data_IF_757977139916
#
_entry.id   IF_757977139916
#
_cell.length_a   1.000
_cell.length_b   1.000
_cell.length_c   1.000
_cell.angle_alpha   90.00
_cell.angle_beta   90.00
_cell.angle_gamma   90.00
#
_symmetry.space_group_name_H-M   'P 1'
#
loop_
_entity.id
_entity.type
_entity.pdbx_description
1 polymer ?
#
# COMPACT_ATOMS: atom_id res chain seq x y z
N UNK A 1 77.09 -147.09 -49.04
CA UNK A 1 76.57 -147.71 -47.25
C UNK A 1 76.43 -145.85 -46.64
N UNK A 2 75.14 -145.20 -46.60
CA UNK A 2 74.00 -145.91 -46.08
C UNK A 2 74.07 -145.30 -44.69
N UNK A 3 73.53 -144.03 -44.18
CA UNK A 3 72.80 -143.86 -43.33
C UNK A 3 72.61 -142.35 -42.97
N UNK A 4 71.84 -141.62 -43.59
CA UNK A 4 70.69 -140.89 -43.00
C UNK A 4 71.12 -139.87 -41.81
N UNK A 5 71.33 -138.65 -42.07
CA UNK A 5 70.38 -137.58 -42.37
C UNK A 5 69.30 -137.54 -41.49
N UNK A 6 69.29 -137.22 -40.00
CA UNK A 6 68.27 -137.08 -39.53
C UNK A 6 68.49 -136.26 -38.26
N UNK A 7 69.29 -135.56 -37.68
CA UNK A 7 69.36 -135.16 -36.30
C UNK A 7 69.84 -133.29 -36.29
N UNK A 8 69.51 -132.44 -37.29
CA UNK A 8 69.67 -131.04 -37.38
C UNK A 8 68.43 -130.28 -36.91
N UNK A 9 67.14 -131.08 -36.72
CA UNK A 9 66.28 -130.04 -36.46
C UNK A 9 66.02 -129.73 -35.07
N UNK A 10 66.07 -130.02 -34.14
CA UNK A 10 65.43 -130.46 -32.62
C UNK A 10 66.71 -129.47 -31.90
N UNK A 11 67.95 -128.75 -31.92
CA UNK A 11 68.59 -127.98 -31.20
C UNK A 11 68.60 -126.60 -31.28
N UNK A 12 67.95 -126.00 -32.70
CA UNK A 12 67.45 -124.84 -33.11
C UNK A 12 66.27 -123.98 -32.25
N UNK A 13 65.30 -125.00 -31.36
CA UNK A 13 64.20 -124.21 -30.87
C UNK A 13 64.34 -124.25 -29.21
N UNK A 14 65.17 -124.64 -28.61
CA UNK A 14 65.73 -124.81 -27.12
C UNK A 14 66.09 -123.50 -26.55
N UNK A 15 66.82 -122.66 -27.68
CA UNK A 15 68.34 -121.97 -27.59
C UNK A 15 67.51 -120.58 -27.65
N UNK A 16 66.13 -120.42 -28.22
CA UNK A 16 65.80 -118.84 -28.50
C UNK A 16 64.89 -118.16 -27.23
N UNK A 17 64.65 -118.53 -26.43
CA UNK A 17 63.70 -118.13 -25.21
C UNK A 17 64.28 -117.86 -23.95
N UNK A 18 65.33 -117.92 -23.74
CA UNK A 18 66.23 -118.04 -22.88
C UNK A 18 66.51 -116.59 -22.34
N UNK A 19 66.17 -115.58 -23.06
CA UNK A 19 66.05 -114.10 -22.57
C UNK A 19 64.90 -113.68 -22.55
N UNK A 20 63.88 -115.07 -22.52
CA UNK A 20 62.61 -113.98 -22.55
C UNK A 20 62.37 -114.29 -20.61
N UNK A 21 62.93 -115.41 -20.35
CA UNK A 21 62.92 -115.33 -18.64
C UNK A 21 63.57 -114.68 -17.94
N UNK A 22 64.46 -113.92 -18.60
CA UNK A 22 65.60 -112.81 -18.15
C UNK A 22 65.07 -111.20 -17.56
N UNK A 23 63.75 -111.00 -18.50
CA UNK A 23 62.79 -109.98 -18.89
C UNK A 23 61.92 -109.73 -17.65
N UNK A 24 61.78 -111.01 -16.66
CA UNK A 24 60.01 -111.05 -15.97
C UNK A 24 60.79 -110.55 -14.68
N UNK A 25 62.05 -110.62 -14.47
CA UNK A 25 62.89 -109.94 -13.19
C UNK A 25 62.68 -108.54 -13.21
N UNK A 26 63.37 -108.32 -14.30
CA UNK A 26 63.21 -106.92 -14.52
C UNK A 26 62.03 -106.10 -14.57
N UNK A 27 61.16 -106.67 -15.31
CA UNK A 27 59.75 -105.93 -15.31
C UNK A 27 59.17 -106.20 -13.88
N UNK A 28 59.27 -107.14 -13.26
CA UNK A 28 58.92 -107.46 -11.57
C UNK A 28 59.67 -106.08 -10.91
N UNK A 29 60.94 -105.86 -11.33
CA UNK A 29 61.58 -104.87 -9.85
C UNK A 29 60.91 -103.62 -10.76
N UNK A 30 60.64 -103.18 -12.07
CA UNK A 30 60.19 -102.24 -12.53
C UNK A 30 59.12 -101.46 -11.80
N UNK A 31 57.68 -103.36 -12.03
CA UNK A 31 56.54 -102.34 -11.41
C UNK A 31 56.81 -102.43 -9.67
N UNK A 32 57.74 -103.20 -9.26
CA UNK A 32 58.19 -103.25 -7.82
C UNK A 32 58.22 -101.45 -7.32
N UNK A 33 59.34 -101.12 -8.20
CA UNK A 33 59.85 -99.51 -8.15
C UNK A 33 58.82 -98.02 -8.36
N UNK A 34 58.13 -98.69 -9.23
CA UNK A 34 56.82 -98.03 -9.82
C UNK A 34 55.98 -98.29 -8.62
N UNK A 35 56.05 -99.05 -8.17
CA UNK A 35 54.62 -99.20 -6.79
C UNK A 35 55.25 -98.88 -5.89
N UNK A 36 56.55 -98.93 -5.65
CA UNK A 36 57.21 -98.65 -4.64
C UNK A 36 57.61 -96.98 -4.74
N UNK A 37 57.99 -96.11 -5.98
CA UNK A 37 57.31 -94.33 -6.00
C UNK A 37 56.39 -94.23 -5.78
N UNK A 38 55.52 -94.86 -6.48
CA UNK A 38 53.57 -94.80 -5.47
C UNK A 38 53.65 -94.91 -4.05
N UNK A 39 54.30 -96.07 -3.13
CA UNK A 39 54.27 -96.21 -1.78
C UNK A 39 55.50 -95.09 -0.93
N UNK A 40 56.65 -94.81 -1.50
CA UNK A 40 57.63 -93.49 -0.90
C UNK A 40 57.45 -92.45 -1.54
N UNK A 41 56.95 -91.74 -2.57
CA UNK A 41 56.75 -90.79 -3.01
C UNK A 41 55.25 -89.78 -2.39
N UNK A 42 54.33 -90.66 -1.57
CA UNK A 42 53.25 -90.06 -0.91
C UNK A 42 53.37 -90.66 0.51
N UNK A 43 54.51 -90.33 0.83
CA UNK A 43 54.56 -90.16 2.73
C UNK A 43 52.93 -89.78 3.18
N UNK A 44 52.39 -90.02 4.16
CA UNK A 44 51.45 -89.61 4.65
C UNK A 44 51.60 -88.17 5.25
N UNK A 45 52.88 -87.72 5.75
CA UNK A 45 53.28 -86.34 5.98
C UNK A 45 52.91 -85.60 4.86
N UNK A 46 53.50 -85.97 3.95
CA UNK A 46 53.15 -85.23 2.33
C UNK A 46 51.76 -84.81 2.41
N UNK A 47 51.11 -85.68 2.39
CA UNK A 47 49.54 -86.00 2.21
C UNK A 47 48.74 -85.40 3.30
N UNK A 48 49.20 -85.28 4.66
CA UNK A 48 48.61 -84.14 5.86
C UNK A 48 48.71 -82.45 5.10
N UNK A 49 49.82 -82.20 5.24
CA UNK A 49 50.38 -81.23 4.59
C UNK A 49 49.58 -80.53 3.06
N UNK A 50 49.50 -81.29 2.22
CA UNK A 50 48.82 -81.14 1.35
C UNK A 50 47.17 -80.92 1.57
N UNK A 51 46.84 -81.55 2.21
CA UNK A 51 45.39 -81.18 3.11
C UNK A 51 45.04 -80.40 3.92
N UNK A 52 46.35 -79.67 4.14
CA UNK A 52 46.27 -78.90 5.54
C UNK A 52 46.25 -77.18 4.60
N UNK A 53 47.25 -77.40 3.21
CA UNK A 53 47.39 -76.63 3.20
C UNK A 53 45.66 -76.24 1.73
N UNK A 54 45.23 -77.34 1.68
CA UNK A 54 44.16 -77.02 0.77
C UNK A 54 42.79 -76.42 2.21
N UNK A 55 43.01 -76.76 3.17
CA UNK A 55 41.56 -76.20 4.07
C UNK A 55 42.22 -75.08 4.14
N UNK A 56 43.44 -74.71 4.35
CA UNK A 56 43.43 -73.08 4.57
C UNK A 56 43.21 -72.22 3.63
N UNK A 57 43.71 -72.45 1.96
CA UNK A 57 43.30 -72.42 0.71
C UNK A 57 42.17 -72.04 0.82
N UNK A 58 41.00 -72.99 1.01
CA UNK A 58 39.84 -73.22 1.38
C UNK A 58 39.23 -71.79 2.35
N UNK A 59 39.44 -72.10 3.16
CA UNK A 59 39.16 -70.94 4.65
C UNK A 59 38.90 -69.70 4.21
N UNK A 60 40.49 -69.57 3.26
CA UNK A 60 41.29 -68.08 2.26
C UNK A 60 39.94 -67.92 1.41
N UNK A 61 39.44 -68.47 0.79
CA UNK A 61 38.56 -68.37 -0.75
C UNK A 61 37.01 -68.17 -0.01
N UNK A 62 36.78 -68.86 1.10
CA UNK A 62 34.93 -68.82 1.67
C UNK A 62 35.54 -67.30 2.59
N UNK A 63 36.23 -66.70 2.68
CA UNK A 63 36.50 -65.34 3.44
C UNK A 63 36.91 -64.39 2.31
N UNK A 64 37.06 -64.21 1.53
CA UNK A 64 37.55 -63.67 0.09
C UNK A 64 35.93 -63.67 -0.74
N UNK A 65 35.42 -64.13 -0.58
CA UNK A 65 34.13 -64.84 -0.92
C UNK A 65 33.13 -63.65 0.08
N UNK A 66 33.16 -63.88 1.23
CA UNK A 66 32.58 -63.54 2.36
C UNK A 66 32.60 -61.70 2.00
N UNK A 67 34.00 -61.21 2.17
CA UNK A 67 34.05 -59.76 1.54
C UNK A 67 33.74 -59.53 0.28
N UNK A 68 33.67 -60.57 -0.96
CA UNK A 68 33.15 -59.69 -1.75
C UNK A 68 31.20 -59.45 -1.98
N UNK A 69 30.47 -60.40 -1.21
CA UNK A 69 29.89 -60.21 -0.82
C UNK A 69 28.99 -58.65 -0.46
N UNK A 70 30.00 -58.70 0.90
CA UNK A 70 30.36 -57.51 1.40
C UNK A 70 30.51 -55.80 0.65
N UNK A 71 31.46 -56.13 -0.64
CA UNK A 71 31.54 -54.97 -1.13
C UNK A 71 30.46 -55.08 -2.17
N UNK A 72 29.65 -55.94 -2.66
CA UNK A 72 28.96 -55.96 -3.16
C UNK A 72 27.71 -55.10 -2.59
N UNK A 73 27.10 -55.73 -1.34
CA UNK A 73 26.26 -54.69 -0.89
C UNK A 73 26.57 -53.39 -0.46
N UNK A 74 27.52 -53.44 -0.20
CA UNK A 74 28.00 -51.82 0.26
C UNK A 74 27.86 -50.79 -1.08
N UNK A 75 28.50 -51.30 -2.72
CA UNK A 75 28.24 -50.70 -3.65
C UNK A 75 26.38 -50.56 -4.00
N UNK A 76 26.18 -51.32 -4.10
CA UNK A 76 24.51 -51.20 -4.12
C UNK A 76 24.22 -50.29 -3.47
N UNK A 77 24.29 -50.14 -1.73
CA UNK A 77 23.74 -49.40 -0.91
C UNK A 77 24.31 -47.38 -1.34
N UNK A 78 25.64 -47.36 -1.78
CA UNK A 78 25.95 -46.17 -2.43
C UNK A 78 25.73 -45.99 -3.46
N UNK A 79 24.87 -46.66 -4.59
CA UNK A 79 24.49 -46.26 -5.85
C UNK A 79 22.92 -45.77 -5.71
N UNK A 80 22.45 -46.31 -4.33
CA UNK A 80 21.48 -46.09 -4.31
C UNK A 80 21.07 -44.62 -3.20
N UNK A 81 22.29 -44.80 -2.42
CA UNK A 81 22.56 -43.02 -2.11
C UNK A 81 22.90 -42.20 -2.71
N UNK A 82 23.51 -42.80 -4.11
CA UNK A 82 24.14 -41.45 -4.98
C UNK A 82 22.73 -40.78 -6.02
N UNK A 83 21.53 -41.78 -5.94
CA UNK A 83 20.40 -41.60 -6.49
C UNK A 83 19.66 -40.89 -5.85
N UNK A 84 19.58 -41.19 -4.78
CA UNK A 84 18.72 -39.84 -3.97
C UNK A 84 19.09 -38.35 -3.65
N UNK A 85 20.78 -38.67 -3.05
CA UNK A 85 21.61 -37.49 -3.43
C UNK A 85 21.41 -36.51 -4.85
N UNK A 86 21.26 -37.35 -6.00
CA UNK A 86 21.30 -36.91 -7.12
C UNK A 86 19.59 -36.15 -6.92
N UNK A 87 18.52 -36.95 -7.10
CA UNK A 87 16.74 -36.32 -6.73
C UNK A 87 17.10 -35.17 -5.67
N UNK A 88 17.62 -35.33 -5.09
CA UNK A 88 17.34 -34.05 -4.15
C UNK A 88 18.24 -32.49 -4.36
N UNK A 89 19.92 -33.20 -4.95
CA UNK A 89 20.21 -31.90 -5.79
C UNK A 89 18.86 -31.19 -6.88
N UNK A 90 18.60 -31.94 -7.55
CA UNK A 90 18.03 -31.43 -8.52
C UNK A 90 16.56 -30.78 -7.92
N UNK A 91 16.10 -31.19 -7.06
CA UNK A 91 15.09 -30.61 -6.14
C UNK A 91 15.17 -29.41 -5.41
N UNK A 92 16.31 -29.17 -4.71
CA UNK A 92 16.97 -28.14 -4.22
C UNK A 92 17.41 -27.03 -5.39
N UNK A 93 17.93 -27.29 -6.72
CA UNK A 93 18.06 -26.25 -7.99
C UNK A 93 17.06 -25.62 -8.19
N UNK A 94 15.66 -26.54 -8.26
CA UNK A 94 14.79 -26.17 -8.74
C UNK A 94 14.04 -25.22 -7.44
N UNK A 95 14.12 -25.21 -6.49
CA UNK A 95 13.38 -24.07 -5.77
C UNK A 95 14.64 -23.25 -5.18
N UNK A 96 15.60 -22.73 -5.79
CA UNK A 96 16.54 -22.10 -6.26
C UNK A 96 16.47 -21.13 -7.51
N UNK A 97 16.25 -21.93 -8.38
CA UNK A 97 15.75 -20.86 -10.00
C UNK A 97 14.09 -20.63 -9.71
N UNK A 98 13.24 -21.45 -8.80
CA UNK A 98 11.95 -20.51 -8.05
C UNK A 98 12.43 -18.92 -6.84
N UNK A 99 13.15 -19.76 -6.32
CA UNK A 99 13.64 -18.49 -5.78
C UNK A 99 14.14 -16.81 -5.74
N UNK A 100 14.87 -17.61 -7.21
CA UNK A 100 15.87 -16.36 -7.77
C UNK A 100 14.39 -15.62 -8.98
N UNK A 101 13.91 -16.38 -9.44
CA UNK A 101 12.48 -15.61 -10.12
C UNK A 101 11.75 -14.89 -9.07
N UNK A 102 11.58 -15.40 -8.05
CA UNK A 102 10.23 -14.33 -7.14
C UNK A 102 11.07 -13.59 -6.21
N UNK A 103 12.38 -13.43 -6.92
CA UNK A 103 13.00 -12.18 -5.65
C UNK A 103 13.17 -11.36 -6.90
N UNK A 104 13.66 -11.63 -8.14
CA UNK A 104 13.68 -10.73 -9.41
C UNK A 104 12.32 -9.83 -9.87
N UNK A 105 11.10 -10.87 -9.32
CA UNK A 105 9.71 -10.23 -9.57
C UNK A 105 9.23 -9.52 -8.84
N UNK A 106 9.97 -9.39 -7.72
CA UNK A 106 9.57 -8.61 -6.11
C UNK A 106 10.70 -7.34 -6.24
N UNK A 107 11.86 -7.25 -6.69
CA UNK A 107 12.72 -6.62 -7.21
C UNK A 107 12.27 -5.27 -8.14
N UNK A 108 11.22 -5.92 -9.10
CA UNK A 108 10.78 -5.17 -10.17
C UNK A 108 9.55 -4.65 -9.71
N UNK A 109 8.69 -5.11 -8.80
CA UNK A 109 7.59 -4.56 -8.52
C UNK A 109 8.29 -3.43 -7.21
N UNK A 110 8.91 -3.50 -6.14
CA UNK A 110 10.05 -2.76 -5.75
C UNK A 110 9.91 -1.28 -6.37
N UNK A 111 10.69 -1.59 -7.81
CA UNK A 111 11.35 -0.50 -8.53
C UNK A 111 10.09 0.32 -8.97
N UNK A 112 9.04 -0.17 -9.66
CA UNK A 112 8.00 0.46 -9.86
C UNK A 112 7.44 1.38 -9.16
N UNK A 113 7.07 0.79 -7.50
CA UNK A 113 6.63 1.48 -6.86
C UNK A 113 7.12 2.82 -5.94
N UNK A 114 9.01 2.57 -6.02
CA UNK A 114 9.70 3.50 -5.66
C UNK A 114 9.38 4.63 -6.57
N UNK A 115 9.56 4.49 -8.75
CA UNK A 115 9.47 5.41 -9.53
C UNK A 115 7.81 5.94 -9.13
N UNK A 116 7.01 5.33 -9.04
CA UNK A 116 5.53 6.08 -8.79
C UNK A 116 5.60 6.85 -7.71
N UNK A 117 5.82 6.67 -6.69
CA UNK A 117 6.18 7.60 -5.35
C UNK A 117 6.81 8.43 -5.52
N UNK A 118 8.49 8.79 -6.09
CA UNK A 118 9.02 9.87 -6.74
C UNK A 118 8.05 11.17 -7.80
N UNK A 119 7.40 9.78 -8.65
CA UNK A 119 6.28 11.03 -9.63
C UNK A 119 5.12 11.55 -8.76
N UNK A 120 5.04 11.03 -7.55
CA UNK A 120 3.80 11.46 -6.76
C UNK A 120 4.35 12.57 -5.96
N UNK A 121 5.71 12.69 -5.37
CA UNK A 121 6.61 13.60 -4.63
C UNK A 121 6.77 14.42 -5.51
N UNK A 122 6.99 14.80 -6.60
CA UNK A 122 7.55 15.74 -7.81
C UNK A 122 6.18 16.77 -7.76
N UNK A 123 5.25 15.80 -8.21
CA UNK A 123 3.61 15.91 -8.48
C UNK A 123 3.69 17.27 -7.21
N UNK A 124 3.30 16.65 -6.19
CA UNK A 124 3.29 17.48 -5.18
C UNK A 124 4.05 18.47 -4.32
N UNK A 125 5.48 18.37 -4.56
CA UNK A 125 6.32 19.77 -4.06
C UNK A 125 5.69 20.78 -5.57
N UNK A 126 5.65 20.21 -6.95
CA UNK A 126 4.81 21.51 -7.58
C UNK A 126 3.77 21.92 -7.51
N UNK A 127 3.16 21.50 -6.95
CA UNK A 127 1.67 22.18 -5.92
C UNK A 127 1.70 22.83 -4.36
N UNK A 128 2.73 22.52 -3.91
CA UNK A 128 3.82 23.04 -2.71
C UNK A 128 4.09 24.55 -3.20
N UNK A 129 4.42 24.73 -4.93
CA UNK A 129 5.21 25.83 -4.95
C UNK A 129 4.23 26.90 -5.00
N UNK A 130 2.82 25.99 -6.17
CA UNK A 130 1.94 26.87 -6.66
C UNK A 130 0.92 27.57 -5.57
N UNK A 131 0.84 26.68 -4.70
CA UNK A 131 0.18 27.23 -3.65
C UNK A 131 0.92 28.58 -2.87
N UNK A 132 2.01 28.06 -2.61
CA UNK A 132 2.94 29.08 -1.66
C UNK A 132 3.29 30.38 -2.52
N UNK A 133 3.01 30.18 -4.61
CA UNK A 133 2.79 31.74 -4.57
C UNK A 133 1.78 32.32 -4.88
N UNK A 134 0.51 31.62 -5.13
CA UNK A 134 -0.97 32.19 -4.97
C UNK A 134 -1.34 32.48 -3.41
N UNK A 135 -0.62 31.95 -2.27
CA UNK A 135 -0.88 32.19 -1.13
C UNK A 135 -0.20 34.06 -0.93
N UNK A 136 1.37 33.79 -1.68
CA UNK A 136 1.83 35.73 -1.56
C UNK A 136 1.15 36.23 -2.18
N UNK A 137 0.45 35.91 -3.38
CA UNK A 137 -0.54 37.07 -4.06
C UNK A 137 -1.67 37.69 -3.41
N UNK A 138 -2.43 36.61 -2.67
CA UNK A 138 -3.27 36.72 -2.18
C UNK A 138 -3.10 37.31 -0.45
N UNK A 139 -1.96 37.71 -0.54
CA UNK A 139 -1.33 38.60 0.98
C UNK A 139 -1.05 39.85 -0.02
N UNK A 140 -1.18 39.85 -0.61
CA UNK A 140 -0.46 41.39 -1.62
C UNK A 140 -1.50 41.86 -1.65
N UNK A 141 -2.92 41.07 -2.22
CA UNK A 141 -4.30 41.56 -2.75
C UNK A 141 -4.93 42.08 -1.48
N UNK A 142 -4.80 41.22 -0.23
CA UNK A 142 -5.38 41.50 1.38
C UNK A 142 -4.81 43.13 1.09
N UNK A 143 -3.07 43.05 1.03
CA UNK A 143 -2.97 43.92 1.79
C UNK A 143 -3.16 45.85 0.96
N UNK A 144 -3.34 45.47 -0.55
CA UNK A 144 -4.09 46.19 -1.26
C UNK A 144 -5.34 46.95 -0.77
N UNK A 145 -6.35 45.80 -0.36
CA UNK A 145 -7.81 46.24 -0.11
C UNK A 145 -8.09 46.82 1.12
N UNK A 146 -7.07 46.65 2.05
CA UNK A 146 -7.02 47.11 3.20
C UNK A 146 -6.49 48.99 3.65
N UNK A 147 -5.62 48.95 2.31
CA UNK A 147 -5.42 50.53 2.10
C UNK A 147 -6.19 51.12 1.50
N UNK A 148 -7.08 50.39 0.50
CA UNK A 148 -8.19 51.21 -0.01
C UNK A 148 -9.33 51.45 0.91
N UNK A 149 -10.02 49.95 2.07
CA UNK A 149 -10.84 50.22 2.74
C UNK A 149 -10.12 51.49 3.87
N UNK A 150 -9.18 51.58 4.55
CA UNK A 150 -8.70 52.63 4.68
C UNK A 150 -8.62 53.94 4.20
N UNK A 151 -8.67 54.45 3.26
CA UNK A 151 -8.94 55.06 2.42
C UNK A 151 -10.16 55.96 1.63
N UNK A 152 -10.91 54.68 1.77
CA UNK A 152 -12.70 55.00 1.96
C UNK A 152 -12.85 55.24 2.98
N UNK A 153 -12.84 54.81 4.39
CA UNK A 153 -13.15 55.18 5.59
C UNK A 153 -12.76 56.96 5.71
N UNK A 154 -11.64 57.21 4.84
CA UNK A 154 -11.30 58.68 5.24
C UNK A 154 -11.85 59.72 4.51
N UNK A 155 -12.14 59.13 3.08
CA UNK A 155 -13.30 59.87 2.55
C UNK A 155 -14.68 60.02 2.77
N UNK A 156 -15.34 58.61 3.32
CA UNK A 156 -16.49 59.21 4.29
C UNK A 156 -16.62 59.72 5.38
N UNK A 157 -15.23 59.71 5.92
CA UNK A 157 -15.38 60.68 7.60
C UNK A 157 -15.29 62.27 6.83
N UNK A 158 -14.94 62.80 5.88
CA UNK A 158 -14.51 64.08 4.90
C UNK A 158 -15.71 64.34 4.26
N UNK A 159 -16.75 63.58 3.99
CA UNK A 159 -17.67 64.06 3.21
C UNK A 159 -18.99 63.85 4.57
N UNK A 160 -18.99 62.80 5.23
CA UNK A 160 -20.16 63.09 6.45
C UNK A 160 -19.94 65.08 7.20
N UNK A 161 -18.51 65.04 7.10
CA UNK A 161 -18.37 66.57 7.95
C UNK A 161 -18.83 67.44 7.19
N UNK A 162 -18.35 67.28 5.83
CA UNK A 162 -19.06 68.35 4.81
C UNK A 162 -20.59 68.30 4.91
N UNK A 163 -21.08 67.32 4.80
CA UNK A 163 -22.70 66.98 4.96
C UNK A 163 -22.99 67.85 6.00
N UNK A 164 -22.64 67.71 7.39
CA UNK A 164 -22.72 68.24 8.85
C UNK A 164 -22.72 69.93 8.32
N UNK A 165 -21.86 70.63 7.92
CA UNK A 165 -21.67 71.74 7.38
C UNK A 165 -22.64 72.31 6.63
N UNK A 166 -22.80 71.65 5.13
CA UNK A 166 -23.83 72.17 4.51
C UNK A 166 -25.61 72.42 5.26
N UNK A 167 -25.89 71.02 6.02
CA UNK A 167 -27.05 71.43 7.03
C UNK A 167 -26.74 72.48 7.87
N UNK A 168 -25.99 72.96 8.62
CA UNK A 168 -26.09 74.16 9.27
C UNK A 168 -25.92 75.47 8.52
N UNK A 169 -25.40 75.77 7.50
CA UNK A 169 -25.62 76.18 6.21
C UNK A 169 -27.04 76.75 5.89
N UNK A 170 -27.95 75.44 5.34
CA UNK A 170 -29.02 75.17 5.03
C UNK A 170 -29.89 75.74 6.07
N UNK A 171 -29.61 75.32 7.42
CA UNK A 171 -30.69 75.89 8.04
C UNK A 171 -30.60 77.31 8.99
N UNK A 172 -29.30 77.99 8.63
CA UNK A 172 -29.02 79.01 8.49
C UNK A 172 -29.54 80.25 7.59
N UNK A 173 -29.94 79.57 6.43
CA UNK A 173 -30.44 80.39 5.40
C UNK A 173 -31.84 80.08 5.09
N UNK A 174 -32.44 79.26 5.89
CA UNK A 174 -33.62 79.24 5.94
C UNK A 174 -34.37 80.40 7.12
N UNK A 175 -33.34 80.22 8.38
CA UNK A 175 -33.77 81.24 8.85
C UNK A 175 -34.03 82.82 8.66
N UNK A 176 -32.81 83.04 7.48
CA UNK A 176 -32.78 84.22 6.97
C UNK A 176 -33.83 84.44 5.86
N UNK A 177 -34.39 83.53 5.62
CA UNK A 177 -35.09 83.42 4.10
C UNK A 177 -36.62 83.98 5.00
N UNK A 178 -36.88 82.88 6.62
CA UNK A 178 -38.01 83.50 6.99
C UNK A 178 -38.18 84.79 8.00
N UNK A 179 -36.85 85.26 8.01
CA UNK A 179 -36.81 86.91 8.62
C UNK A 179 -36.93 88.16 7.61
N UNK A 180 -37.18 87.39 6.26
CA UNK A 180 -36.97 88.62 5.33
C UNK A 180 -38.48 88.10 4.12
N UNK A 181 -39.06 87.14 4.48
CA UNK A 181 -40.34 86.89 4.65
C UNK A 181 -41.27 87.78 5.76
N UNK A 182 -41.13 87.98 6.69
CA UNK A 182 -41.85 88.36 8.07
C UNK A 182 -41.52 89.81 7.94
N UNK A 183 -40.18 90.31 7.33
CA UNK A 183 -40.10 91.78 6.75
C UNK A 183 -41.14 92.01 5.34
N UNK A 184 -40.78 91.36 4.53
CA UNK A 184 -41.56 91.69 3.39
C UNK A 184 -43.24 91.61 3.96
N UNK A 185 -43.69 90.63 4.93
CA UNK A 185 -45.23 90.83 5.03
C UNK A 185 -45.60 92.11 5.77
N UNK A 186 -44.33 92.31 6.85
CA UNK A 186 -44.56 93.87 7.70
C UNK A 186 -44.68 94.70 6.88
N UNK A 187 -44.21 94.73 5.78
CA UNK A 187 -44.07 95.47 4.73
C UNK A 187 -45.77 95.90 4.08
N UNK A 188 -45.79 94.17 3.35
CA UNK A 188 -47.46 94.10 2.70
C UNK A 188 -48.56 94.52 3.69
N UNK A 189 -47.91 94.66 4.87
CA UNK A 189 -49.43 94.94 6.31
C UNK A 189 -49.71 96.14 6.42
N UNK A 190 -48.00 96.96 6.14
CA UNK A 190 -47.90 98.51 6.32
C UNK A 190 -48.94 98.54 5.23
N UNK A 191 -49.28 98.29 4.16
CA UNK A 191 -49.53 98.89 3.00
C UNK A 191 -51.26 98.41 2.93
N UNK A 192 -51.92 97.75 3.85
CA UNK A 192 -53.21 97.28 4.32
C UNK A 192 -53.83 97.67 5.71
N UNK A 193 -54.14 98.63 5.74
CA UNK A 193 -55.37 99.38 6.49
C UNK A 193 -56.48 98.81 5.67
N UNK A 194 -57.63 99.16 5.36
CA UNK A 194 -58.67 98.07 6.23
C UNK A 194 -60.06 96.89 5.30
N UNK A 195 -60.88 96.06 6.33
CA UNK A 195 -60.68 95.20 7.02
C UNK A 195 -61.10 93.46 6.29
N UNK A 196 -60.42 92.73 7.06
CA UNK A 196 -60.47 91.29 7.21
C UNK A 196 -61.86 90.84 6.70
N UNK A 197 -61.96 89.55 6.67
CA UNK A 197 -61.68 87.81 7.32
C UNK A 197 -61.56 86.83 7.33
N UNK A 198 -61.11 85.98 7.49
CA UNK A 198 -61.64 84.94 8.29
C UNK A 198 -60.43 83.54 7.59
N UNK A 199 -59.64 82.56 8.30
CA UNK A 199 -60.29 81.34 8.56
C UNK A 199 -59.69 79.97 7.61
N UNK A 200 -58.85 79.07 7.71
CA UNK A 200 -58.76 77.91 8.97
C UNK A 200 -57.78 77.38 9.25
N UNK A 201 -57.57 76.54 9.65
CA UNK A 201 -56.40 75.55 9.64
C UNK A 201 -57.34 74.15 9.84
N UNK A 202 -56.91 72.91 9.65
CA UNK A 202 -55.50 72.05 9.88
C UNK A 202 -55.75 71.25 8.61
N UNK A 203 -54.30 69.94 8.43
CA UNK A 203 -54.12 68.50 8.19
C UNK A 203 -53.33 68.34 8.81
N UNK A 204 -53.19 67.65 9.46
CA UNK A 204 -52.00 66.50 10.03
C UNK A 204 -51.62 65.46 8.81
N UNK A 205 -50.15 64.93 8.88
CA UNK A 205 -49.98 63.78 7.76
C UNK A 205 -49.37 63.29 9.18
N UNK A 206 -49.32 61.65 9.63
CA UNK A 206 -48.78 61.05 10.25
C UNK A 206 -47.95 60.21 9.24
N UNK A 207 -46.58 59.83 9.46
CA UNK A 207 -46.05 58.44 8.96
C UNK A 207 -46.22 57.60 9.88
N UNK A 208 -46.92 56.57 9.64
CA UNK A 208 -47.57 55.45 10.85
C UNK A 208 -46.12 54.67 11.64
N UNK A 209 -46.40 54.71 12.95
CA UNK A 209 -44.93 54.30 13.51
C UNK A 209 -45.62 53.09 13.41
N UNK A 210 -44.15 52.57 12.58
CA UNK A 210 -44.15 50.59 12.53
C UNK A 210 -43.88 50.44 13.89
N UNK A 211 -44.60 49.60 15.01
CA UNK A 211 -44.68 49.07 16.05
C UNK A 211 -43.40 48.01 16.05
N UNK A 212 -42.33 48.64 16.53
CA UNK A 212 -41.54 48.05 16.83
C UNK A 212 -41.87 46.12 17.80
N UNK A 213 -41.92 45.24 17.33
CA UNK A 213 -42.14 43.95 18.04
C UNK A 213 -40.28 43.75 18.72
N UNK A 214 -40.84 44.21 19.92
CA UNK A 214 -39.57 43.86 20.91
C UNK A 214 -39.65 41.97 20.85
N UNK A 215 -39.43 41.76 19.72
CA UNK A 215 -38.46 40.10 19.83
C UNK A 215 -37.32 40.55 19.15
N UNK A 216 -36.01 40.05 20.05
CA UNK A 216 -35.01 39.95 19.61
C UNK A 216 -34.50 38.78 19.00
N UNK A 217 -34.46 39.11 17.47
CA UNK A 217 -34.52 38.11 16.29
C UNK A 217 -33.21 37.14 16.78
N UNK A 218 -32.78 36.08 16.59
CA UNK A 218 -31.85 35.29 16.87
C UNK A 218 -31.28 34.20 15.38
N UNK A 219 -29.91 34.12 15.68
CA UNK A 219 -29.21 33.45 14.62
C UNK A 219 -29.42 31.67 15.11
N UNK A 220 -30.12 31.07 15.10
CA UNK A 220 -30.67 29.65 15.76
C UNK A 220 -29.14 28.19 15.12
N UNK A 221 -28.09 28.97 14.56
CA UNK A 221 -27.07 28.20 14.39
C UNK A 221 -26.08 28.68 15.34
N UNK A 222 -26.24 29.54 16.51
CA UNK A 222 -25.52 29.66 17.63
C UNK A 222 -26.27 28.81 18.64
N UNK A 223 -27.33 28.40 18.33
CA UNK A 223 -28.02 27.38 19.61
C UNK A 223 -27.07 26.06 19.35
N UNK A 224 -26.37 25.82 18.67
CA UNK A 224 -25.87 24.05 18.16
C UNK A 224 -24.64 24.09 19.04
N UNK A 225 -24.60 22.99 19.71
CA UNK A 225 -23.28 22.83 20.24
C UNK A 225 -22.09 22.37 19.67
N UNK A 226 -21.30 23.58 19.84
CA UNK A 226 -19.70 23.52 18.94
C UNK A 226 -19.28 21.80 18.98
N UNK A 227 -19.25 21.19 19.79
CA UNK A 227 -18.62 19.92 20.08
C UNK A 227 -19.62 18.92 18.86
N UNK A 228 -20.65 18.98 19.42
CA UNK A 228 -21.67 18.05 18.59
C UNK A 228 -21.24 18.63 16.75
N UNK A 229 -21.20 19.49 16.61
CA UNK A 229 -21.07 20.26 15.14
C UNK A 229 -19.81 19.98 14.86
N UNK A 230 -18.43 19.69 15.64
CA UNK A 230 -17.41 19.04 15.29
C UNK A 230 -17.50 17.84 15.02
N UNK A 231 -18.16 17.09 15.73
CA UNK A 231 -18.18 16.02 15.94
C UNK A 231 -19.22 14.94 14.47
N UNK A 232 -20.06 15.69 14.69
CA UNK A 232 -21.01 15.72 13.78
C UNK A 232 -20.57 15.44 11.64
N UNK A 233 -19.77 16.83 11.76
CA UNK A 233 -19.04 17.10 10.15
C UNK A 233 -18.08 16.03 10.33
N UNK A 234 -17.21 15.69 11.21
CA UNK A 234 -16.31 14.66 11.27
C UNK A 234 -16.32 13.29 10.33
N UNK A 235 -17.78 13.01 11.08
CA UNK A 235 -18.67 11.34 11.40
C UNK A 235 -19.46 11.63 9.65
N UNK A 236 -19.77 12.78 9.63
CA UNK A 236 -20.15 12.41 7.82
C UNK A 236 -19.48 12.55 6.58
N UNK A 237 -18.46 13.70 7.23
CA UNK A 237 -17.18 12.83 6.39
C UNK A 237 -16.33 12.04 6.24
N UNK A 238 -15.99 10.70 7.14
CA UNK A 238 -16.19 9.55 7.78
C UNK A 238 -16.63 8.49 6.53
N UNK A 239 -17.83 9.13 6.97
CA UNK A 239 -18.78 8.31 6.27
C UNK A 239 -19.10 8.25 4.54
N UNK A 240 -19.21 9.33 4.33
CA UNK A 240 -19.09 9.61 2.44
C UNK A 240 -18.12 9.03 2.11
N UNK A 241 -16.57 9.53 3.04
CA UNK A 241 -15.39 9.40 2.28
C UNK A 241 -14.74 8.31 2.62
N UNK A 242 -15.37 7.03 2.80
CA UNK A 242 -15.00 5.96 3.09
C UNK A 242 -13.59 5.74 2.58
N UNK A 243 -12.06 5.58 3.45
CA UNK A 243 -10.49 5.54 3.29
C UNK A 243 -9.70 6.50 2.65
N UNK A 244 -10.63 7.79 2.15
CA UNK A 244 -9.95 8.66 1.67
C UNK A 244 -9.98 9.86 2.34
N UNK A 245 -8.99 10.06 3.10
CA UNK A 245 -8.76 10.60 4.29
C UNK A 245 -8.53 12.06 3.58
N UNK A 246 -7.85 12.16 2.51
CA UNK A 246 -8.23 14.01 1.73
C UNK A 246 -9.45 14.31 1.70
N UNK A 247 -10.15 13.33 0.91
CA UNK A 247 -11.53 14.05 1.05
C UNK A 247 -12.59 14.07 2.05
N UNK A 248 -11.88 13.59 3.49
CA UNK A 248 -12.67 13.73 4.64
C UNK A 248 -12.55 14.96 5.23
N UNK A 249 -10.48 15.27 5.01
CA UNK A 249 -10.44 16.66 5.35
C UNK A 249 -10.80 18.09 4.69
N UNK A 250 -11.18 17.82 3.40
CA UNK A 250 -11.52 18.17 2.77
C UNK A 250 -13.11 18.53 2.84
N UNK A 251 -13.67 17.93 3.18
CA UNK A 251 -15.21 17.88 3.86
C UNK A 251 -15.59 18.52 5.31
N UNK A 252 -14.56 18.15 5.74
CA UNK A 252 -14.55 18.61 6.84
C UNK A 252 -14.48 20.38 7.36
N UNK A 253 -13.14 20.42 6.20
CA UNK A 253 -13.05 22.06 6.09
C UNK A 253 -13.96 22.79 5.41
N UNK A 254 -14.80 22.30 4.55
CA UNK A 254 -15.48 23.14 3.95
C UNK A 254 -16.97 23.14 4.74
N UNK A 255 -17.60 22.27 5.70
CA UNK A 255 -18.71 22.53 6.81
C UNK A 255 -18.37 23.36 7.48
N UNK A 256 -16.93 23.19 8.18
CA UNK A 256 -16.51 23.96 9.01
C UNK A 256 -16.31 25.58 8.77
N UNK A 257 -16.15 25.46 7.76
CA UNK A 257 -16.05 26.91 6.76
C UNK A 257 -17.17 27.75 6.70
N UNK A 258 -18.55 26.91 6.35
CA UNK A 258 -19.71 27.39 6.35
C UNK A 258 -20.59 27.49 7.44
N UNK A 259 -20.31 26.44 8.61
CA UNK A 259 -20.97 27.29 9.82
C UNK A 259 -20.09 28.01 10.28
N UNK A 260 -19.00 27.88 10.63
CA UNK A 260 -18.49 29.56 11.05
C UNK A 260 -18.82 30.80 10.19
N UNK A 261 -19.32 30.80 9.15
CA UNK A 261 -20.13 32.14 8.20
C UNK A 261 -21.50 31.95 8.67
N UNK A 262 -22.37 30.79 8.52
CA UNK A 262 -23.68 30.83 9.22
C UNK A 262 -23.32 31.69 11.15
N UNK A 263 -22.79 31.38 11.84
CA UNK A 263 -22.96 31.93 13.03
C UNK A 263 -22.63 33.49 12.81
N UNK A 264 -22.07 34.27 12.31
CA UNK A 264 -21.67 35.46 11.65
C UNK A 264 -22.73 36.32 10.54
N UNK A 265 -23.90 35.37 10.32
CA UNK A 265 -24.99 36.06 9.69
C UNK A 265 -25.74 36.82 10.41
N UNK A 266 -25.92 38.51 10.33
CA UNK A 266 -26.78 39.15 11.21
C UNK A 266 -28.44 38.89 10.58
N UNK A 267 -29.28 38.02 11.84
CA UNK A 267 -30.46 37.62 11.55
C UNK A 267 -31.33 38.91 12.61
N UNK A 268 -31.62 39.94 11.75
CA UNK A 268 -32.27 41.64 12.03
C UNK A 268 -33.80 41.44 11.58
N UNK A 269 -34.25 40.31 10.55
CA UNK A 269 -35.50 40.00 10.93
C UNK A 269 -36.21 38.58 11.03
N UNK A 270 -37.48 39.46 11.01
CA UNK A 270 -38.36 37.47 11.47
C UNK A 270 -38.13 36.95 10.20
N UNK A 271 -38.00 37.05 8.84
CA UNK A 271 -38.09 36.34 7.83
C UNK A 271 -36.55 35.40 7.88
N UNK A 272 -36.00 36.18 8.05
CA UNK A 272 -34.24 36.03 7.95
C UNK A 272 -34.06 35.00 8.93
N UNK A 273 -34.43 34.75 9.99
CA UNK A 273 -34.81 33.78 11.47
C UNK A 273 -35.44 32.47 10.85
N UNK A 274 -36.71 32.69 10.25
CA UNK A 274 -37.60 31.86 9.77
C UNK A 274 -36.65 31.17 8.51
N UNK A 275 -35.79 31.59 8.03
CA UNK A 275 -35.26 31.16 6.48
C UNK A 275 -34.52 30.53 7.31
N UNK A 276 -33.13 30.80 8.20
CA UNK A 276 -32.05 30.05 8.70
C UNK A 276 -32.77 28.92 9.48
N UNK A 277 -33.46 29.23 10.27
CA UNK A 277 -34.68 27.70 10.71
C UNK A 277 -35.29 26.68 10.05
N UNK A 278 -35.45 27.25 8.87
CA UNK A 278 -36.35 26.48 7.91
C UNK A 278 -34.71 25.25 7.18
N UNK A 279 -33.81 26.34 6.94
CA UNK A 279 -32.81 25.68 6.38
C UNK A 279 -32.02 24.47 7.18
N UNK A 280 -31.90 25.27 8.26
CA UNK A 280 -31.38 23.86 9.56
C UNK A 280 -32.19 22.94 9.75
N UNK A 281 -33.62 23.09 9.36
CA UNK A 281 -34.21 21.89 9.52
C UNK A 281 -34.45 20.85 8.99
N UNK A 282 -34.12 21.67 7.28
CA UNK A 282 -33.96 20.23 6.52
C UNK A 282 -33.35 20.07 5.96
N UNK A 283 -31.38 20.56 6.14
CA UNK A 283 -30.38 19.99 5.77
C UNK A 283 -29.11 19.68 7.02
N UNK A 284 -29.86 20.33 8.77
CA UNK A 284 -29.26 19.25 9.66
C UNK A 284 -27.63 20.30 9.77
N UNK A 285 -26.83 19.44 9.54
CA UNK A 285 -25.63 19.33 9.49
C UNK A 285 -25.02 19.73 8.63
N UNK A 286 -25.67 19.35 7.53
CA UNK A 286 -24.99 19.80 6.07
C UNK A 286 -24.72 21.48 5.78
N UNK A 287 -24.02 21.94 6.49
CA UNK A 287 -23.91 23.53 6.38
C UNK A 287 -23.96 24.49 4.96
N UNK A 288 -22.89 23.67 4.08
CA UNK A 288 -22.75 24.36 3.00
C UNK A 288 -24.63 24.44 2.30
N UNK A 289 -25.21 23.21 2.75
CA UNK A 289 -26.26 23.16 2.17
C UNK A 289 -27.19 24.47 2.79
N UNK A 290 -27.47 24.41 4.01
CA UNK A 290 -27.96 25.36 4.80
C UNK A 290 -27.81 26.78 4.83
N UNK A 291 -26.52 26.79 4.65
CA UNK A 291 -25.76 28.32 3.58
C UNK A 291 -26.32 28.70 2.23
N UNK A 292 -26.33 27.07 1.66
CA UNK A 292 -26.95 27.24 0.05
C UNK A 292 -28.37 28.09 0.13
N UNK A 293 -29.16 27.59 0.69
CA UNK A 293 -30.60 27.06 1.15
C UNK A 293 -30.87 28.65 1.54
N UNK A 294 -30.71 29.11 2.44
CA UNK A 294 -30.45 30.41 3.14
C UNK A 294 -30.25 31.78 1.82
N UNK A 295 -29.51 31.70 1.57
CA UNK A 295 -29.09 32.43 0.23
C UNK A 295 -29.95 32.60 -1.17
N UNK A 296 -30.21 31.45 -0.96
CA UNK A 296 -30.82 31.62 -1.90
C UNK A 296 -32.33 32.26 -1.45
N UNK A 297 -32.78 31.95 -0.68
CA UNK A 297 -34.38 32.26 0.14
C UNK A 297 -33.96 33.79 0.44
N UNK A 298 -32.71 34.21 0.87
CA UNK A 298 -33.43 35.95 1.02
C UNK A 298 -32.61 36.61 -0.43
N UNK A 299 -32.17 36.09 -0.99
CA UNK A 299 -31.86 36.75 -2.61
C UNK A 299 -33.60 36.84 -3.08
N UNK A 300 -34.15 35.59 -3.41
CA UNK A 300 -35.72 35.38 -3.48
C UNK A 300 -36.34 36.67 -2.91
N UNK A 301 -36.29 36.87 -1.70
CA UNK A 301 -36.97 37.47 -0.97
C UNK A 301 -36.69 39.27 -1.42
N UNK A 302 -35.54 39.64 -1.71
CA UNK A 302 -34.78 40.69 -1.73
C UNK A 302 -35.03 41.30 -3.36
N UNK A 303 -35.75 40.30 -4.15
CA UNK A 303 -35.75 40.70 -5.44
C UNK A 303 -37.37 41.10 -5.80
#
# INVERSE_FOLDING_TARGET
MSRQQEQKGFFKTLFSKWWAWALVPVACIALIFTAAIISFGLTPESVKEVRSQKLEVQEKLDKSEARLEKVESSLEQTKSALKDAQAKLADSEGKVKKAESASNDKKEASKKDSEALESKLAKSESSLKETKGDLKETKDKLNSANAKVTELTKQLKEANDQVAKAKDEVKTANAKAEEAKAETEKALAKAKETPAPAKEEPVKEEPKKETASSGSFHNPVLDLNPTNVASTIKSNAEQRWKDDYQMQDYEVQQQTSAYNQLKNVAVDSEVKQTQMENALSRWGYDFEMVQYEYNEQMNAYNN
#
